data_IF_482848076112
#
_entry.id   IF_482848076112
#
_cell.length_a   1.000
_cell.length_b   1.000
_cell.length_c   1.000
_cell.angle_alpha   90.00
_cell.angle_beta   90.00
_cell.angle_gamma   90.00
#
_symmetry.space_group_name_H-M   'P 1'
#
loop_
_entity.id
_entity.type
_entity.pdbx_description
1 polymer ?
#
# COMPACT_ATOMS: atom_id res chain seq x y z
N UNK A 1 -35.77 -2.04 -7.01
CA UNK A 1 -34.68 -1.52 -6.31
C UNK A 1 -33.87 -2.63 -6.51
N UNK A 2 -32.81 -2.83 -7.18
CA UNK A 2 -31.79 -3.37 -7.69
C UNK A 2 -30.82 -3.88 -6.01
N UNK A 3 -30.84 -4.57 -5.54
CA UNK A 3 -30.07 -5.01 -4.54
C UNK A 3 -28.38 -4.14 -4.97
N UNK A 4 -27.85 -3.26 -4.36
CA UNK A 4 -26.67 -3.03 -4.85
C UNK A 4 -25.50 -4.36 -4.58
N UNK A 5 -24.85 -4.56 -5.68
CA UNK A 5 -23.72 -6.16 -5.39
C UNK A 5 -22.93 -5.27 -4.53
N UNK A 6 -22.79 -6.17 -3.33
CA UNK A 6 -21.31 -5.85 -2.14
C UNK A 6 -20.33 -6.57 -3.08
N UNK A 7 -19.22 -5.91 -3.23
CA UNK A 7 -18.12 -6.48 -3.79
C UNK A 7 -17.14 -6.33 -3.01
N UNK A 8 -16.55 -7.16 -2.31
CA UNK A 8 -15.20 -7.66 -1.27
C UNK A 8 -14.25 -8.25 -2.31
N UNK A 9 -13.32 -6.69 -1.61
CA UNK A 9 -11.71 -6.59 -2.00
C UNK A 9 -11.43 -7.21 -1.27
N UNK A 10 -10.02 -8.36 -1.18
CA UNK A 10 -8.71 -8.86 -0.56
C UNK A 10 -7.41 -8.18 -0.80
N UNK A 11 -7.07 -7.85 0.29
CA UNK A 11 -5.45 -7.33 -0.22
C UNK A 11 -4.38 -8.45 0.50
N UNK A 12 -3.28 -8.40 -0.35
CA UNK A 12 -2.06 -8.76 -0.06
C UNK A 12 -1.11 -8.49 0.98
N UNK A 13 -0.51 -8.56 2.14
CA UNK A 13 0.64 -8.19 2.62
C UNK A 13 1.80 -8.11 2.10
N UNK A 14 2.83 -7.37 1.54
CA UNK A 14 3.93 -7.65 1.60
C UNK A 14 4.68 -8.04 2.39
N UNK A 15 4.48 -8.40 4.00
CA UNK A 15 4.65 -8.64 5.18
C UNK A 15 6.17 -10.06 4.65
N UNK A 16 7.25 -10.22 5.36
CA UNK A 16 8.48 -11.68 4.73
C UNK A 16 8.34 -11.30 3.17
N UNK A 17 8.11 -11.03 2.34
CA UNK A 17 8.53 -10.85 1.30
C UNK A 17 9.89 -9.94 0.84
N UNK A 18 10.39 -11.65 0.31
CA UNK A 18 11.98 -11.00 -0.16
C UNK A 18 12.28 -10.68 -1.54
N UNK A 19 10.96 -11.06 -2.62
CA UNK A 19 11.26 -11.07 -3.89
C UNK A 19 10.91 -9.67 -4.58
N UNK A 20 11.47 -8.99 -6.01
CA UNK A 20 11.18 -8.11 -6.29
C UNK A 20 9.58 -7.74 -6.66
N UNK A 21 8.92 -6.24 -6.61
CA UNK A 21 7.57 -6.33 -6.79
C UNK A 21 7.10 -6.68 -7.83
N UNK A 22 7.93 -6.90 -9.13
CA UNK A 22 7.38 -7.56 -9.70
C UNK A 22 7.03 -9.22 -9.51
N UNK A 23 7.40 -9.86 -9.58
CA UNK A 23 7.33 -11.12 -8.62
C UNK A 23 6.74 -10.91 -7.63
N UNK A 24 6.80 -10.67 -6.68
CA UNK A 24 5.69 -10.46 -5.29
C UNK A 24 4.34 -10.67 -6.21
N UNK A 25 3.76 -9.45 -7.02
CA UNK A 25 2.60 -8.94 -7.73
C UNK A 25 2.40 -9.95 -8.65
N UNK A 26 3.16 -10.53 -9.72
CA UNK A 26 2.75 -11.80 -10.22
C UNK A 26 2.05 -12.84 -9.31
N UNK A 27 2.47 -13.14 -7.63
CA UNK A 27 2.02 -14.03 -7.44
C UNK A 27 0.57 -13.79 -6.25
N UNK A 28 1.20 -12.61 -6.18
CA UNK A 28 -0.52 -12.19 -5.61
C UNK A 28 -1.77 -12.08 -6.58
N UNK A 29 -1.04 -12.00 -7.61
CA UNK A 29 -2.34 -11.73 -8.84
C UNK A 29 -2.69 -13.25 -9.11
N UNK A 30 -1.89 -13.93 -8.81
CA UNK A 30 -2.53 -15.63 -9.45
C UNK A 30 -3.01 -16.02 -7.87
N UNK A 31 -2.63 -16.01 -7.52
CA UNK A 31 -3.70 -16.41 -5.76
C UNK A 31 -4.42 -15.62 -5.61
N UNK A 32 -5.28 -14.79 -6.73
CA UNK A 32 -6.62 -13.96 -6.56
C UNK A 32 -7.08 -12.93 -5.78
N UNK A 33 -5.66 -12.27 -5.29
CA UNK A 33 -5.87 -11.03 -4.75
C UNK A 33 -6.48 -10.01 -5.88
N UNK A 34 -6.68 -8.69 -5.03
CA UNK A 34 -7.63 -7.73 -5.58
C UNK A 34 -6.67 -6.53 -5.80
N UNK A 35 -5.51 -7.15 -4.48
CA UNK A 35 -4.52 -5.73 -4.08
C UNK A 35 -3.21 -5.82 -3.13
N UNK A 36 -2.82 -4.99 -3.10
CA UNK A 36 -1.85 -5.00 -1.62
C UNK A 36 -1.86 -3.70 -0.86
N UNK A 37 -1.62 -4.83 -0.03
CA UNK A 37 -1.44 -3.24 1.31
C UNK A 37 0.40 -3.44 1.66
N UNK A 38 0.40 -2.30 1.58
CA UNK A 38 2.13 -1.93 1.97
C UNK A 38 2.39 -0.85 2.40
N UNK A 39 3.65 -0.64 3.31
CA UNK A 39 4.18 0.73 3.47
C UNK A 39 4.92 1.20 2.16
N UNK A 40 4.24 2.63 2.62
CA UNK A 40 5.20 3.01 1.29
C UNK A 40 6.54 3.14 1.53
N UNK A 41 7.51 2.93 -0.09
CA UNK A 41 8.65 2.46 0.16
C UNK A 41 9.29 3.90 0.43
N UNK A 42 10.45 3.68 0.65
CA UNK A 42 11.23 4.93 1.40
C UNK A 42 12.04 5.97 -0.09
N UNK A 43 12.30 5.17 -1.36
CA UNK A 43 13.23 5.62 -2.19
C UNK A 43 12.28 5.90 -3.08
N UNK A 44 12.37 6.64 -3.83
CA UNK A 44 11.63 6.78 -5.27
C UNK A 44 11.61 5.95 -6.24
N UNK A 45 13.13 5.39 -6.31
CA UNK A 45 13.14 4.45 -7.07
C UNK A 45 12.37 3.12 -6.93
N UNK A 46 12.00 2.80 -5.82
CA UNK A 46 11.24 1.60 -4.89
C UNK A 46 9.77 2.08 -5.30
N UNK A 47 9.80 3.14 -4.98
CA UNK A 47 8.17 3.36 -5.27
C UNK A 47 7.69 2.87 -6.88
N UNK A 48 8.55 3.55 -7.44
CA UNK A 48 8.22 3.69 -8.85
C UNK A 48 8.37 1.63 -9.10
N UNK A 49 9.28 1.38 -8.61
CA UNK A 49 9.08 -0.23 -9.34
C UNK A 49 7.87 -0.75 -7.97
N UNK A 50 7.51 -0.58 -7.22
CA UNK A 50 6.13 -0.73 -6.81
C UNK A 50 4.76 -0.32 -7.45
N UNK A 51 4.75 0.64 -8.04
CA UNK A 51 3.83 1.37 -8.67
C UNK A 51 3.56 0.92 -10.09
N UNK A 52 4.87 0.05 -10.73
CA UNK A 52 4.85 -0.04 -11.98
C UNK A 52 4.72 -1.59 -12.61
N UNK A 53 4.86 -2.47 -10.95
CA UNK A 53 4.21 -3.76 -10.88
C UNK A 53 2.74 -3.89 -10.47
N UNK A 54 2.24 -2.65 -10.01
CA UNK A 54 1.21 -2.82 -9.54
C UNK A 54 0.01 -2.69 -10.60
N UNK A 55 0.55 -1.73 -10.99
CA UNK A 55 -0.42 -1.37 -12.60
C UNK A 55 0.39 -2.48 -13.51
N UNK A 56 1.05 -3.17 -13.80
CA UNK A 56 1.17 -4.08 -14.73
C UNK A 56 0.48 -5.18 -14.73
N UNK A 57 -0.01 -5.59 -13.28
CA UNK A 57 -0.32 -6.83 -12.95
C UNK A 57 -1.97 -6.45 -12.88
N UNK A 58 -2.21 -5.41 -12.39
CA UNK A 58 -3.70 -5.29 -12.24
C UNK A 58 -4.01 -5.08 -10.69
N UNK A 59 -3.62 -4.63 -10.16
CA UNK A 59 -3.95 -4.92 -8.65
C UNK A 59 -3.69 -3.28 -7.97
N UNK A 60 -4.53 -3.53 -6.95
CA UNK A 60 -5.52 -2.14 -5.97
C UNK A 60 -4.46 -1.99 -5.20
N UNK A 61 -4.07 -1.11 -4.62
CA UNK A 61 -2.99 -0.15 -3.62
C UNK A 61 -3.85 -0.20 -2.19
N UNK A 62 -3.66 -0.42 -1.19
CA UNK A 62 -3.56 0.24 0.61
C UNK A 62 -2.02 0.27 0.89
N UNK A 63 -2.09 1.53 1.67
CA UNK A 63 -1.04 1.78 2.21
C UNK A 63 -0.94 1.65 4.03
N UNK A 64 -0.29 1.38 4.50
CA UNK A 64 -0.07 1.75 5.78
C UNK A 64 0.76 3.00 5.84
N UNK A 65 0.26 3.54 7.12
CA UNK A 65 1.04 4.96 7.46
C UNK A 65 0.98 5.40 9.28
N UNK A 66 2.22 5.36 9.17
CA UNK A 66 2.57 5.52 10.78
C UNK A 66 3.60 6.83 10.99
N UNK A 67 4.46 6.90 12.14
CA UNK A 67 5.35 8.16 12.86
C UNK A 67 6.39 7.62 13.13
N UNK A 68 7.36 8.30 13.57
CA UNK A 68 8.60 8.43 14.17
C UNK A 68 9.35 9.44 14.69
N UNK A 69 9.65 8.72 15.91
CA UNK A 69 10.11 9.78 17.04
C UNK A 69 10.60 9.87 18.31
N UNK A 70 11.23 10.84 18.62
CA UNK A 70 10.99 10.24 20.49
C UNK A 70 10.32 11.27 21.12
N UNK A 71 9.41 11.99 20.72
CA UNK A 71 9.38 13.27 21.29
C UNK A 71 7.61 13.11 20.38
N UNK A 72 6.74 13.60 20.92
CA UNK A 72 5.44 13.89 20.56
C UNK A 72 4.97 14.99 19.18
N UNK A 73 5.96 15.72 19.53
CA UNK A 73 5.97 16.74 18.32
C UNK A 73 6.91 15.78 16.80
N UNK A 74 7.89 15.35 17.44
CA UNK A 74 8.89 14.74 16.07
C UNK A 74 7.59 13.37 15.31
N UNK A 75 6.72 12.79 16.31
CA UNK A 75 6.12 11.70 15.85
C UNK A 75 5.00 12.02 14.88
N UNK A 76 4.07 13.23 15.13
CA UNK A 76 2.88 14.22 14.75
C UNK A 76 3.79 14.38 13.47
N UNK A 77 4.62 15.30 13.71
CA UNK A 77 5.29 16.12 12.07
C UNK A 77 5.55 14.63 11.32
N UNK A 78 6.35 13.45 11.39
CA UNK A 78 6.57 12.52 10.56
C UNK A 78 5.28 11.45 10.16
N UNK A 79 4.40 11.58 10.97
CA UNK A 79 3.14 10.78 10.47
C UNK A 79 2.49 11.80 9.72
N UNK A 80 2.38 13.43 9.68
CA UNK A 80 1.61 13.79 8.88
C UNK A 80 2.70 13.73 7.28
N UNK A 81 3.89 13.81 7.26
CA UNK A 81 4.28 13.81 6.24
C UNK A 81 3.94 12.43 5.88
N UNK A 82 3.93 11.20 6.22
CA UNK A 82 3.62 9.86 5.59
C UNK A 82 2.51 9.98 5.18
N UNK A 83 1.65 10.45 6.01
CA UNK A 83 0.22 10.15 5.58
C UNK A 83 -0.16 11.16 4.16
N UNK A 84 0.51 12.68 4.36
CA UNK A 84 0.55 13.48 3.06
C UNK A 84 1.02 12.67 1.86
N UNK A 85 2.10 12.24 1.95
CA UNK A 85 2.92 11.07 1.34
C UNK A 85 2.07 9.80 0.36
N UNK A 86 1.58 9.06 1.21
CA UNK A 86 0.34 8.08 0.98
C UNK A 86 -0.44 8.48 0.36
N UNK A 87 -1.61 9.37 1.12
CA UNK A 87 -2.58 10.28 -0.16
C UNK A 87 -2.23 11.16 -1.11
N UNK A 88 -1.18 11.50 -1.77
CA UNK A 88 -1.20 11.74 -3.24
C UNK A 88 -1.24 10.29 -4.26
N UNK A 89 -0.77 9.47 -3.58
CA UNK A 89 -0.99 8.36 -4.58
C UNK A 89 -2.34 7.15 -5.07
N UNK A 90 -2.98 8.17 -3.93
CA UNK A 90 -4.58 7.99 -4.02
C UNK A 90 -4.81 6.23 -3.68
N UNK A 91 -4.56 5.43 -2.59
CA UNK A 91 -4.75 4.45 -2.86
C UNK A 91 -6.27 4.12 -2.52
N UNK A 92 -7.02 3.01 -2.21
CA UNK A 92 -8.30 2.49 -2.18
C UNK A 92 -8.25 3.06 -0.83
N UNK A 93 -7.45 2.54 0.42
CA UNK A 93 -7.54 3.03 1.63
C UNK A 93 -6.29 3.02 2.02
N UNK A 94 -5.77 4.19 3.24
CA UNK A 94 -4.65 4.29 4.26
C UNK A 94 -4.88 3.35 5.46
N UNK A 95 -4.70 2.84 6.43
CA UNK A 95 -4.43 1.89 7.14
C UNK A 95 -3.07 2.67 8.16
N UNK A 96 -4.29 3.54 9.43
CA UNK A 96 -3.19 3.85 10.71
C UNK A 96 -2.29 2.85 11.34
N UNK A 97 -1.36 2.82 11.28
CA UNK A 97 -0.13 2.20 12.41
C UNK A 97 0.47 3.00 13.13
N UNK A 98 0.15 2.63 14.30
CA UNK A 98 0.55 3.66 15.29
C UNK A 98 0.91 3.18 16.28
#
# INVERSE_FOLDING_TARGET
MTAQQLHIKYYCTNWGNSDSWDTFCLRVKNAGYDGVESWLPGSPKERKEMIDALHKHGLSLGLLSGGSGGTYEEYKESFKRNLDEAAQLKPDYINCHT
#
